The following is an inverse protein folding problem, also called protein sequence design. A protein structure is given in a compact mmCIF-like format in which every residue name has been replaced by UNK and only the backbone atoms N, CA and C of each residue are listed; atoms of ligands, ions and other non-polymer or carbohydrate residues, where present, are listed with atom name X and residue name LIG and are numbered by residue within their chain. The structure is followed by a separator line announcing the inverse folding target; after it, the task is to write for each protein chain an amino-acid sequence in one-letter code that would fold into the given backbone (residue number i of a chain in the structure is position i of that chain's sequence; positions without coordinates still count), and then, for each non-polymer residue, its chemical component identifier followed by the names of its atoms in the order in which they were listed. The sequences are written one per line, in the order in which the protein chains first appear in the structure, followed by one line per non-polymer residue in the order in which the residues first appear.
data_IF_884821360964
#
_entry.id   IF_884821360964
#
_cell.length_a   1.000
_cell.length_b   1.000
_cell.length_c   1.000
_cell.angle_alpha   90.00
_cell.angle_beta   90.00
_cell.angle_gamma   90.00
#
_symmetry.space_group_name_H-M   'P 1'
#
loop_
_entity.id
_entity.type
_entity.pdbx_description
1 polymer ?
#
# COMPACT_ATOMS: atom_id res chain seq x y z
N UNK A 1 -1.66 11.87 -12.58
CA UNK A 1 -2.94 12.41 -12.53
C UNK A 1 -2.41 12.51 -10.98
N UNK A 2 -3.53 13.39 -10.44
CA UNK A 2 -3.72 13.19 -8.88
C UNK A 2 -4.78 11.92 -8.67
N UNK A 3 -4.21 11.07 -7.82
CA UNK A 3 -4.61 9.68 -7.38
C UNK A 3 -6.21 9.81 -6.60
N UNK A 4 -6.17 11.04 -6.37
CA UNK A 4 -7.54 11.70 -5.47
C UNK A 4 -8.31 11.69 -6.38
N UNK A 5 -8.36 12.47 -7.61
CA UNK A 5 -9.21 12.54 -8.60
C UNK A 5 -9.87 11.35 -9.64
N UNK A 6 -10.90 10.83 -8.99
CA UNK A 6 -11.55 9.65 -9.22
C UNK A 6 -12.06 9.63 -10.72
N UNK A 7 -12.16 10.68 -11.30
CA UNK A 7 -12.67 11.45 -12.77
C UNK A 7 -11.25 10.87 -14.21
N UNK A 8 -10.39 11.86 -12.95
CA UNK A 8 -9.04 11.74 -13.83
C UNK A 8 -8.36 10.67 -13.81
N UNK A 9 -8.45 9.60 -13.00
CA UNK A 9 -7.68 8.55 -12.30
C UNK A 9 -8.52 7.57 -13.39
N UNK A 10 -9.96 7.46 -13.54
CA UNK A 10 -10.80 6.37 -14.17
C UNK A 10 -10.32 6.51 -16.39
N UNK A 11 -10.18 8.03 -16.52
CA UNK A 11 -9.90 8.10 -17.63
C UNK A 11 -8.59 8.25 -18.19
N UNK A 12 -7.23 8.45 -17.09
CA UNK A 12 -5.75 7.51 -17.48
C UNK A 12 -5.54 6.14 -17.63
N UNK A 13 -6.71 5.62 -16.46
CA UNK A 13 -6.36 3.59 -16.39
C UNK A 13 -6.98 3.25 -17.57
N UNK A 14 -8.00 3.96 -18.37
CA UNK A 14 -8.53 3.73 -19.43
C UNK A 14 -7.95 3.31 -20.76
N UNK A 15 -7.12 4.59 -21.01
CA UNK A 15 -5.98 4.95 -22.27
C UNK A 15 -4.76 4.15 -21.83
N UNK A 16 -4.11 3.50 -21.02
CA UNK A 16 -3.57 2.73 -19.98
C UNK A 16 -4.03 1.19 -20.28
N UNK A 17 -4.69 1.06 -20.21
CA UNK A 17 -5.29 -0.33 -20.80
C UNK A 17 -5.72 -0.29 -22.08
N UNK A 18 -6.23 0.27 -22.91
CA UNK A 18 -6.08 0.69 -24.02
C UNK A 18 -4.88 0.54 -24.92
N UNK A 19 -3.76 1.27 -24.35
CA UNK A 19 -2.69 0.82 -25.01
C UNK A 19 -1.49 0.01 -24.64
N UNK A 20 -1.40 -0.80 -23.43
CA UNK A 20 -0.63 -1.92 -23.36
C UNK A 20 -1.44 -2.60 -22.31
N UNK A 21 -0.65 -3.83 -22.36
CA UNK A 21 -0.76 -5.09 -21.97
C UNK A 21 -0.08 -4.95 -19.95
N UNK A 22 -1.17 -4.33 -19.04
CA UNK A 22 -1.21 -4.59 -17.72
C UNK A 22 -0.86 -5.77 -17.27
N UNK A 23 -0.09 -6.25 -16.37
CA UNK A 23 0.22 -7.64 -16.27
C UNK A 23 0.26 -7.37 -14.69
N UNK A 24 0.85 -6.16 -14.15
CA UNK A 24 0.88 -6.01 -12.85
C UNK A 24 0.80 -4.72 -12.35
N UNK A 25 -0.08 -4.48 -10.97
CA UNK A 25 -0.71 -3.24 -10.36
C UNK A 25 0.09 -3.14 -9.47
N UNK A 26 0.14 -1.75 -9.06
CA UNK A 26 1.16 -1.57 -7.31
C UNK A 26 0.97 -0.47 -6.92
N UNK A 27 0.14 -0.78 -5.84
CA UNK A 27 -0.68 0.29 -5.28
C UNK A 27 0.29 0.63 -3.85
N UNK A 28 1.56 1.38 -4.79
CA UNK A 28 2.52 2.03 -3.84
C UNK A 28 2.23 3.35 -3.17
N UNK A 29 1.16 4.06 -3.68
CA UNK A 29 0.95 5.40 -3.16
C UNK A 29 0.24 5.53 -1.96
N UNK A 30 0.92 6.36 -1.09
CA UNK A 30 0.42 6.57 0.20
C UNK A 30 0.82 7.89 1.15
N UNK A 31 -0.09 8.58 1.64
CA UNK A 31 0.18 9.51 2.61
C UNK A 31 0.06 9.51 4.12
N UNK A 32 0.53 9.79 5.07
CA UNK A 32 0.60 9.61 6.47
C UNK A 32 0.23 10.89 7.25
N UNK A 33 -1.19 11.01 7.88
CA UNK A 33 -0.53 12.16 8.79
C UNK A 33 -1.02 11.88 10.39
N UNK A 34 -0.11 12.26 11.82
CA UNK A 34 -0.16 11.98 12.25
C UNK A 34 -0.67 12.66 13.82
N UNK A 35 -0.75 12.76 14.88
CA UNK A 35 -1.07 13.64 16.23
C UNK A 35 -2.31 12.95 16.76
N UNK A 36 -2.84 13.61 18.17
CA UNK A 36 -4.06 12.92 18.23
C UNK A 36 -4.83 13.26 17.64
N UNK A 37 -5.64 12.26 18.11
CA UNK A 37 -7.48 12.03 16.79
C UNK A 37 -8.11 13.54 16.63
N UNK A 38 -8.52 14.11 18.04
CA UNK A 38 -8.94 15.20 18.21
C UNK A 38 -8.84 16.29 17.78
N UNK A 39 -7.35 16.74 17.36
CA UNK A 39 -6.32 17.74 16.84
C UNK A 39 -6.39 17.41 15.36
N UNK A 40 -6.18 15.86 14.47
CA UNK A 40 -6.49 15.38 13.32
C UNK A 40 -7.74 16.42 12.35
N UNK A 41 -7.18 17.59 11.28
CA UNK A 41 -7.94 18.04 10.36
C UNK A 41 -8.81 16.97 9.28
N UNK A 42 -9.80 17.06 9.55
CA UNK A 42 -11.08 16.36 8.55
C UNK A 42 -10.74 16.07 7.48
N UNK A 43 -9.76 17.28 6.64
CA UNK A 43 -9.44 17.17 5.32
C UNK A 43 -8.14 16.08 5.32
N UNK A 44 -7.18 16.34 6.12
CA UNK A 44 -6.44 14.74 5.81
C UNK A 44 -6.45 13.82 6.40
N UNK A 45 -8.05 13.64 7.30
CA UNK A 45 -8.18 12.04 7.09
C UNK A 45 -8.95 11.76 5.95
N UNK A 46 -9.29 12.70 5.02
CA UNK A 46 -10.60 12.31 3.78
C UNK A 46 -8.90 11.95 2.74
N UNK A 47 -7.76 12.62 2.62
CA UNK A 47 -6.82 12.86 1.98
C UNK A 47 -6.48 10.89 2.37
N UNK A 48 -6.04 10.84 3.30
CA UNK A 48 -5.37 9.50 3.46
C UNK A 48 -6.17 8.79 3.19
N UNK A 49 -7.63 8.21 3.61
CA UNK A 49 -8.65 7.79 2.74
C UNK A 49 -8.49 7.28 1.45
N UNK A 50 -8.68 8.50 0.29
CA UNK A 50 -9.16 8.93 -0.76
C UNK A 50 -7.55 8.17 -1.13
N UNK A 51 -6.34 8.74 -1.06
CA UNK A 51 -5.19 8.11 -0.93
C UNK A 51 -4.96 6.42 -0.90
N UNK A 52 -4.82 6.43 0.24
CA UNK A 52 -4.35 4.91 1.16
C UNK A 52 -5.60 3.81 0.59
N UNK A 53 -6.91 4.09 0.17
CA UNK A 53 -7.48 2.76 0.56
C UNK A 53 -8.50 3.07 -0.51
N UNK A 54 -9.44 4.50 -1.03
CA UNK A 54 -9.90 4.07 -1.93
C UNK A 54 -9.64 4.39 -3.47
N UNK A 55 -8.67 4.96 -3.75
CA UNK A 55 -7.87 5.33 -4.84
C UNK A 55 -7.32 3.49 -5.50
N UNK A 56 -6.65 3.00 -4.18
CA UNK A 56 -6.27 1.32 -4.63
C UNK A 56 -7.56 0.37 -5.26
N UNK A 57 -8.45 1.08 -4.70
CA UNK A 57 -9.80 -0.27 -4.44
C UNK A 57 -10.25 0.24 -6.20
N UNK A 58 -10.43 1.07 -6.71
CA UNK A 58 -10.67 2.06 -7.53
C UNK A 58 -9.65 1.33 -9.28
N UNK A 59 -8.03 1.87 -9.06
CA UNK A 59 -7.38 1.26 -10.08
C UNK A 59 -7.75 -0.10 -9.94
N UNK A 60 -7.88 -0.88 -8.55
CA UNK A 60 -8.12 -2.40 -9.42
C UNK A 60 -9.12 -3.33 -9.81
N UNK A 61 -10.34 -2.19 -9.18
CA UNK A 61 -11.57 -2.41 -10.13
C UNK A 61 -11.57 -2.08 -11.65
N UNK A 62 -11.13 -1.10 -11.80
CA UNK A 62 -10.63 -0.79 -13.33
C UNK A 62 -9.73 -1.60 -14.14
N UNK A 63 -8.81 -2.35 -13.80
CA UNK A 63 -8.13 -2.55 -14.57
C UNK A 63 -8.70 -4.40 -13.66
N UNK A 64 -9.41 -4.86 -13.21
CA UNK A 64 -8.98 -6.23 -12.67
C UNK A 64 -9.94 -7.17 -14.36
N UNK A 65 -10.91 -7.42 -14.85
CA UNK A 65 -10.64 -7.78 -16.21
C UNK A 65 -9.81 -7.97 -17.12
N UNK A 66 -8.35 -6.98 -17.20
CA UNK A 66 -7.61 -7.09 -17.68
C UNK A 66 -6.16 -8.37 -16.93
N UNK A 67 -6.21 -8.00 -15.57
CA UNK A 67 -5.35 -8.55 -14.72
C UNK A 67 -6.41 -10.08 -15.07
N UNK A 68 -7.26 -10.51 -14.56
CA UNK A 68 -8.09 -11.88 -15.28
C UNK A 68 -7.64 -12.42 -16.42
N UNK A 69 -7.54 -11.76 -17.40
CA UNK A 69 -6.90 -12.13 -19.14
C UNK A 69 -5.61 -11.95 -18.95
N UNK A 70 -4.88 -11.48 -17.92
CA UNK A 70 -3.38 -11.54 -17.98
C UNK A 70 -2.79 -12.81 -16.87
N UNK A 71 -3.91 -12.68 -16.23
CA UNK A 71 -3.24 -14.02 -15.14
C UNK A 71 -2.37 -13.41 -14.02
N UNK A 72 -2.41 -11.62 -14.11
CA UNK A 72 -1.45 -10.66 -13.69
C UNK A 72 -1.60 -10.82 -12.02
N UNK A 73 -1.27 -9.85 -11.34
CA UNK A 73 -0.60 -9.63 -10.02
C UNK A 73 -1.19 -8.07 -9.42
N UNK A 74 -1.91 -8.10 -8.30
CA UNK A 74 -2.04 -7.00 -7.39
C UNK A 74 -1.43 -6.95 -6.57
N UNK A 75 -0.79 -5.92 -6.31
CA UNK A 75 0.93 -6.17 -4.86
C UNK A 75 0.37 -4.41 -4.42
N UNK A 76 0.02 -4.46 -2.57
CA UNK A 76 -0.57 -3.41 -2.38
C UNK A 76 0.66 -3.24 -1.13
N UNK A 77 1.07 -1.65 -1.00
CA UNK A 77 1.94 -1.43 -0.07
C UNK A 77 1.03 -1.20 1.30
N UNK A 78 1.18 -1.86 1.83
CA UNK A 78 0.40 -1.32 3.38
C UNK A 78 0.89 -0.92 4.33
N UNK A 79 1.04 -1.89 5.88
CA UNK A 79 2.08 -1.44 6.93
C UNK A 79 2.05 -2.18 7.91
N UNK A 80 3.13 -2.18 8.86
CA UNK A 80 2.56 -3.06 10.39
C UNK A 80 1.24 -2.36 10.95
N UNK A 81 1.03 -1.29 10.46
CA UNK A 81 0.33 -0.67 11.78
C UNK A 81 -1.08 -1.31 10.94
N UNK A 82 -1.83 -2.01 10.09
CA UNK A 82 -2.70 -2.35 9.54
C UNK A 82 -3.31 -4.27 10.27
N UNK A 83 -2.04 -4.20 11.10
CA UNK A 83 -2.33 -5.43 12.59
C UNK A 83 -2.09 -5.15 13.54
N UNK A 84 -1.44 -3.87 13.87
CA UNK A 84 -0.47 -3.41 15.34
C UNK A 84 -1.82 -2.16 15.57
N UNK A 85 -1.78 -1.60 16.70
CA UNK A 85 -2.01 -0.32 17.63
C UNK A 85 -1.64 0.34 17.23
N UNK A 86 -1.75 1.79 17.05
CA UNK A 86 -0.83 2.90 16.36
C UNK A 86 -1.62 4.48 16.45
N UNK A 87 -1.28 4.24 17.88
CA UNK A 87 -1.62 5.91 18.44
C UNK A 87 -0.61 7.14 17.86
N UNK A 88 -1.46 7.95 18.00
CA UNK A 88 -1.08 9.01 17.05
C UNK A 88 -1.57 8.83 15.11
N UNK A 89 -1.08 7.77 14.91
CA UNK A 89 -2.06 7.39 13.16
C UNK A 89 -2.94 6.58 13.59
N UNK A 90 -3.79 6.64 13.91
CA UNK A 90 -5.30 6.32 14.31
C UNK A 90 -5.93 5.90 13.19
N UNK A 91 -6.40 7.05 11.85
CA UNK A 91 -6.82 7.33 10.41
C UNK A 91 -5.72 6.13 9.23
N UNK A 92 -4.31 6.44 9.73
CA UNK A 92 -3.35 6.09 9.06
C UNK A 92 -3.59 4.64 8.87
N UNK A 93 -3.42 4.03 10.51
CA UNK A 93 -3.46 2.38 10.69
C UNK A 93 -4.82 1.95 9.97
N UNK A 94 -6.19 2.75 10.31
CA UNK A 94 -7.56 2.45 9.81
C UNK A 94 -7.19 2.15 8.10
N UNK A 95 -6.97 2.90 7.33
CA UNK A 95 -6.77 3.19 5.91
C UNK A 95 -5.99 1.89 5.28
N UNK A 96 -4.81 1.12 6.12
CA UNK A 96 -3.64 0.15 6.09
C UNK A 96 -4.70 -1.19 6.35
N UNK A 97 -5.31 -1.19 7.47
CA UNK A 97 -6.07 -2.14 7.88
C UNK A 97 -7.09 -2.02 6.60
N UNK A 98 -8.17 -1.62 6.12
CA UNK A 98 -8.69 -1.43 5.30
C UNK A 98 -8.29 -2.17 3.77
N UNK A 99 -6.86 -1.89 3.44
CA UNK A 99 -6.10 -2.06 2.30
C UNK A 99 -5.72 -3.43 2.42
N UNK A 100 -5.20 -4.24 3.27
CA UNK A 100 -4.74 -5.05 3.97
C UNK A 100 -5.99 -6.17 3.84
N UNK A 101 -7.45 -5.71 4.50
CA UNK A 101 -8.72 -6.47 4.24
C UNK A 101 -9.30 -6.24 3.21
N UNK A 102 -9.03 -5.56 2.05
CA UNK A 102 -9.44 -5.53 1.03
C UNK A 102 -8.77 -6.67 -0.17
N UNK A 103 -7.20 -6.68 0.26
CA UNK A 103 -6.28 -7.59 -0.85
C UNK A 103 -7.00 -8.90 -0.11
N UNK A 104 -7.21 -9.40 1.27
CA UNK A 104 -7.45 -10.81 1.52
C UNK A 104 -8.72 -11.62 0.89
N UNK A 105 -9.34 -10.43 0.87
CA UNK A 105 -10.54 -10.69 0.19
C UNK A 105 -10.83 -10.23 -1.39
N UNK A 106 -10.07 -9.47 -1.49
CA UNK A 106 -10.06 -9.97 -3.37
C UNK A 106 -9.12 -11.16 -4.02
N UNK A 107 -8.20 -11.76 -2.67
CA UNK A 107 -7.60 -12.62 -3.38
C UNK A 107 -8.39 -13.77 -3.64
N UNK A 108 -9.16 -14.17 -2.65
CA UNK A 108 -10.32 -15.13 -2.21
C UNK A 108 -11.31 -15.43 -3.48
N UNK A 109 -11.21 -13.67 -4.13
CA UNK A 109 -12.77 -13.67 -5.25
C UNK A 109 -11.63 -14.00 -6.55
N UNK A 110 -10.57 -13.95 -6.75
CA UNK A 110 -9.78 -13.64 -7.91
C UNK A 110 -8.62 -14.79 -8.29
N UNK A 111 -8.02 -15.66 -7.09
CA UNK A 111 -7.42 -16.42 -7.64
C UNK A 111 -7.51 -17.66 -8.84
N UNK A 112 -9.16 -17.87 -8.35
CA UNK A 112 -9.33 -19.27 -9.42
C UNK A 112 -9.21 -18.42 -11.12
N UNK A 113 -8.73 -17.35 -11.13
CA UNK A 113 -8.56 -16.62 -12.15
C UNK A 113 -6.52 -16.74 -13.09
N UNK A 114 -6.60 -17.01 -11.88
CA UNK A 114 -4.82 -17.25 -11.57
C UNK A 114 -4.50 -15.75 -11.69
N UNK A 115 -5.13 -14.47 -11.60
CA UNK A 115 -4.46 -13.74 -10.42
C UNK A 115 -4.07 -13.74 -9.21
N UNK A 116 -2.66 -12.97 -9.09
CA UNK A 116 -1.87 -12.98 -7.50
C UNK A 116 -2.32 -11.65 -7.06
N UNK A 117 -2.79 -11.54 -6.06
CA UNK A 117 -2.63 -10.64 -4.77
C UNK A 117 -1.52 -10.45 -3.54
N UNK A 118 -0.80 -10.00 -3.50
CA UNK A 118 0.42 -9.10 -2.87
C UNK A 118 0.26 -8.20 -1.68
N UNK A 119 0.50 -8.04 -0.73
CA UNK A 119 0.54 -7.25 0.56
C UNK A 119 1.98 -6.94 1.47
N UNK A 120 2.57 -5.85 0.56
CA UNK A 120 3.84 -6.07 1.73
C UNK A 120 3.50 -4.98 2.82
N UNK A 121 3.95 -5.56 4.30
CA UNK A 121 3.58 -4.79 5.48
C UNK A 121 5.21 -4.15 6.06
N UNK A 122 5.38 -2.87 5.29
CA UNK A 122 6.87 -2.31 5.71
C UNK A 122 6.55 -1.60 7.11
N UNK A 123 7.20 -2.21 8.18
CA UNK A 123 7.38 -1.12 9.26
C UNK A 123 8.09 -0.02 9.10
N UNK A 124 8.87 0.84 9.65
CA UNK A 124 9.60 1.94 9.49
C UNK A 124 10.51 2.56 8.53
N UNK A 125 10.43 2.93 7.50
CA UNK A 125 11.10 2.85 6.13
C UNK A 125 11.58 5.16 6.16
N UNK A 126 12.61 4.91 5.83
CA UNK A 126 13.17 6.03 5.75
C UNK A 126 12.95 6.68 4.39
N UNK A 127 11.81 7.46 4.57
CA UNK A 127 10.96 8.13 3.57
C UNK A 127 10.53 9.20 3.58
N UNK A 128 10.00 10.44 2.47
CA UNK A 128 8.86 11.73 2.83
C UNK A 128 7.59 11.15 3.70
N UNK A 129 7.49 9.99 3.85
CA UNK A 129 6.30 9.59 3.79
C UNK A 129 5.71 9.82 5.53
N UNK A 130 6.84 10.06 6.48
CA UNK A 130 6.98 10.95 8.09
C UNK A 130 7.22 12.60 7.79
N UNK A 131 7.23 13.39 6.72
CA UNK A 131 7.53 14.26 6.56
C UNK A 131 6.38 15.31 7.64
N UNK A 132 5.19 14.68 7.56
CA UNK A 132 3.87 15.62 8.40
C UNK A 132 3.73 15.34 9.68
N UNK A 133 4.55 14.04 10.12
CA UNK A 133 5.20 13.66 11.60
C UNK A 133 5.74 14.52 12.87
N UNK A 134 5.50 14.66 13.80
CA UNK A 134 6.71 15.61 15.23
C UNK A 134 7.64 14.11 15.48
N UNK A 135 7.46 13.08 14.68
CA UNK A 135 9.00 12.05 14.37
C UNK A 135 9.25 11.20 13.58
N UNK A 136 10.45 10.67 13.46
CA UNK A 136 11.11 10.45 12.41
C UNK A 136 12.16 9.21 12.68
N UNK A 137 12.86 8.25 11.93
CA UNK A 137 13.35 6.91 12.09
C UNK A 137 14.60 7.75 12.91
N UNK A 138 14.86 6.97 13.94
CA UNK A 138 15.92 6.29 14.68
C UNK A 138 17.39 6.82 14.03
N UNK A 139 18.36 7.42 14.49
CA UNK A 139 19.81 7.32 13.71
C UNK A 139 20.51 6.31 13.72
N UNK A 140 20.26 4.85 13.94
CA UNK A 140 20.99 4.04 13.66
C UNK A 140 20.21 3.01 12.63
N UNK A 141 21.14 2.76 11.53
CA UNK A 141 20.66 2.13 10.66
C UNK A 141 19.56 0.89 10.88
N UNK A 142 20.29 -0.03 11.71
CA UNK A 142 19.45 -1.24 12.04
C UNK A 142 17.81 -1.06 12.73
N UNK A 143 17.43 0.95 12.72
CA UNK A 143 16.11 1.23 13.41
C UNK A 143 15.30 1.63 12.02
N UNK A 144 15.55 1.44 11.09
CA UNK A 144 14.60 1.64 9.82
C UNK A 144 15.09 1.04 8.81
N UNK A 145 14.20 0.76 7.71
CA UNK A 145 14.12 0.12 6.95
C UNK A 145 14.48 1.07 5.09
N UNK A 146 15.53 0.77 4.35
CA UNK A 146 15.09 1.19 3.26
C UNK A 146 14.33 1.00 2.15
N UNK A 147 14.00 1.74 1.34
CA UNK A 147 12.95 1.64 0.30
C UNK A 147 13.59 0.75 -0.55
N UNK A 148 14.59 0.61 -1.15
CA UNK A 148 15.14 -0.77 -1.71
C UNK A 148 14.54 -2.40 -0.62
N UNK A 149 14.90 -2.56 0.29
CA UNK A 149 14.62 -3.41 1.44
C UNK A 149 13.20 -3.97 0.75
N UNK A 150 12.16 -2.65 1.00
CA UNK A 150 10.91 -3.11 0.56
C UNK A 150 10.60 -3.61 -0.71
N UNK A 151 11.17 -2.65 -1.73
CA UNK A 151 10.77 -2.91 -3.05
C UNK A 151 11.87 -4.11 -2.91
N UNK A 152 12.34 -4.76 -2.78
CA UNK A 152 13.35 -6.14 -2.79
C UNK A 152 11.97 -7.52 -2.38
N UNK A 153 11.76 -7.18 -1.37
CA UNK A 153 10.75 -8.01 -0.63
C UNK A 153 9.63 -8.39 -1.90
N UNK A 154 9.09 -7.11 -2.69
CA UNK A 154 8.47 -7.27 -3.60
C UNK A 154 8.36 -7.81 -4.47
N UNK A 155 9.79 -7.64 -5.23
CA UNK A 155 10.69 -8.41 -6.22
C UNK A 155 10.49 -10.02 -5.31
N UNK A 156 10.67 -10.11 -5.00
CA UNK A 156 10.97 -11.68 -4.00
C UNK A 156 9.13 -11.96 -4.50
N UNK A 157 8.04 -11.55 -3.87
CA UNK A 157 6.76 -12.23 -3.89
C UNK A 157 6.36 -12.10 -5.62
N UNK A 158 7.08 -11.59 -6.35
CA UNK A 158 6.50 -11.80 -7.81
C UNK A 158 7.37 -12.52 -8.15
N UNK A 159 8.46 -12.75 -7.78
CA UNK A 159 8.82 -13.41 -8.43
C UNK A 159 8.86 -15.26 -8.28
N UNK A 160 8.21 -15.28 -7.49
CA UNK A 160 7.52 -16.87 -7.26
C UNK A 160 6.99 -17.69 -8.11
N UNK A 161 7.26 -19.06 -8.42
CA UNK A 161 6.68 -19.93 -9.73
C UNK A 161 5.30 -19.61 -10.05
N UNK A 162 4.86 -20.19 -10.77
CA UNK A 162 3.10 -20.43 -11.11
C UNK A 162 2.82 -21.48 -10.30
N UNK A 163 1.49 -21.31 -9.67
CA UNK A 163 0.51 -21.77 -8.73
C UNK A 163 1.24 -21.74 -7.28
N UNK A 164 2.43 -20.60 -7.11
CA UNK A 164 2.59 -20.31 -5.63
C UNK A 164 2.48 -18.80 -5.39
N UNK A 165 1.29 -18.15 -4.63
CA UNK A 165 1.30 -16.84 -4.31
C UNK A 165 1.87 -16.82 -2.62
N UNK A 166 2.61 -15.89 -2.38
CA UNK A 166 3.21 -15.17 -1.23
C UNK A 166 2.26 -14.00 -1.02
N UNK A 167 1.36 -14.44 -0.15
CA UNK A 167 -0.21 -12.93 0.19
C UNK A 167 0.29 -11.95 0.75
N UNK A 168 1.21 -12.19 1.92
CA UNK A 168 1.90 -11.13 2.64
C UNK A 168 2.95 -11.30 2.91
N UNK A 169 4.09 -10.14 3.39
CA UNK A 169 5.47 -10.42 4.00
C UNK A 169 5.53 -8.92 4.86
N UNK A 170 5.52 -9.26 6.17
CA UNK A 170 5.70 -7.92 6.98
C UNK A 170 7.58 -7.98 7.04
N UNK A 171 8.11 -6.71 6.66
CA UNK A 171 9.50 -6.53 6.68
C UNK A 171 9.81 -5.54 8.03
N UNK A 172 10.58 -5.80 9.00
CA UNK A 172 10.94 -4.80 10.15
C UNK A 172 12.45 -4.69 10.38
N UNK A 173 12.45 -3.12 10.41
CA UNK A 173 13.99 -3.55 11.57
C UNK A 173 14.50 -4.00 12.27
N UNK A 174 15.54 -4.45 12.50
CA UNK A 174 15.74 -5.04 14.24
C UNK A 174 15.42 -4.54 15.34
N UNK A 175 15.63 -3.50 15.17
CA UNK A 175 14.84 -2.10 16.59
C UNK A 175 13.60 -0.87 15.92
N UNK A 176 13.11 -0.93 17.17
CA UNK A 176 12.21 0.18 16.89
C UNK A 176 12.52 1.19 17.40
N UNK A 177 12.70 2.11 16.62
CA UNK A 177 13.73 3.51 17.38
C UNK A 177 12.65 4.39 16.49
N UNK A 178 12.45 5.35 17.26
CA UNK A 178 11.92 6.67 16.76
C UNK A 178 12.83 7.89 17.60
N UNK A 179 13.10 8.87 16.76
CA UNK A 179 13.30 10.51 17.16
C UNK A 179 12.12 11.55 17.01
N UNK A 180 12.16 11.94 17.91
CA UNK A 180 11.05 13.32 18.12
C UNK A 180 12.02 14.70 16.87
N UNK A 181 11.05 15.54 16.20
CA UNK A 181 11.67 16.30 15.63
C UNK A 181 12.02 17.42 16.25
#
# INVERSE_FOLDING_TARGET
CDITDTQALCAHIKEIDKNYRVTVLVNNAGVGYYGLHEELNPKKIQKMVRTNLEAPMILTQQLLRTLKKNRGTVLNISSVTAAQSNPHGCAYGATKAGLSGFAKSLFDEVRKYGVRVITIQPDMAKTDLYRNADFCEGEEEASYLLPEEVAEAAAFALAQREGLVVTEITVKPQFHRIRRK
#
